data_IF_951837423065
#
_entry.id   IF_951837423065
#
_cell.length_a   1.000
_cell.length_b   1.000
_cell.length_c   1.000
_cell.angle_alpha   90.00
_cell.angle_beta   90.00
_cell.angle_gamma   90.00
#
_symmetry.space_group_name_H-M   'P 1'
#
loop_
_entity.id
_entity.type
_entity.pdbx_description
1 polymer ?
#
# COMPACT_ATOMS: atom_id res chain seq x y z
N UNK A 1 4.91 -3.97 -13.51
CA UNK A 1 3.85 -3.92 -12.74
C UNK A 1 4.21 -5.24 -11.42
N UNK A 2 5.25 -5.00 -10.98
CA UNK A 2 5.31 -6.41 -10.30
C UNK A 2 5.04 -6.18 -8.61
N UNK A 3 5.28 -4.86 -8.18
CA UNK A 3 4.71 -4.37 -6.92
C UNK A 3 3.72 -3.98 -6.46
N UNK A 4 2.46 -3.90 -7.48
CA UNK A 4 0.89 -3.18 -6.73
C UNK A 4 0.65 -3.53 -5.94
N UNK A 5 0.64 -4.67 -5.05
CA UNK A 5 0.40 -5.36 -3.71
C UNK A 5 1.06 -4.56 -2.62
N UNK A 6 1.78 -3.72 -2.89
CA UNK A 6 2.26 -3.03 -1.85
C UNK A 6 1.67 -1.64 -2.02
N UNK A 7 0.42 -1.58 -2.83
CA UNK A 7 -0.20 0.23 -2.74
C UNK A 7 -0.97 0.25 -1.44
N UNK A 8 -1.61 -0.63 -1.14
CA UNK A 8 -2.49 -0.92 0.11
C UNK A 8 -1.81 -0.16 1.46
N UNK A 9 -0.65 -0.43 1.69
CA UNK A 9 0.48 -0.21 2.48
C UNK A 9 0.36 1.24 2.14
N UNK A 10 0.74 1.67 1.10
CA UNK A 10 1.50 3.04 0.56
C UNK A 10 0.26 4.31 0.35
N UNK A 11 -0.79 3.87 -0.02
CA UNK A 11 -1.88 4.66 0.15
C UNK A 11 -2.27 5.19 1.89
N UNK A 12 -2.38 4.03 2.69
CA UNK A 12 -2.28 4.56 4.27
C UNK A 12 -1.46 5.50 5.16
N UNK A 13 -0.78 6.02 4.27
CA UNK A 13 0.30 6.94 4.75
C UNK A 13 0.79 7.80 3.59
N UNK A 14 0.11 8.15 3.00
CA UNK A 14 0.76 9.10 1.47
C UNK A 14 0.59 10.52 1.73
N UNK A 15 -0.04 11.00 3.22
CA UNK A 15 0.27 11.94 3.47
C UNK A 15 0.89 12.31 4.44
N UNK A 16 1.47 11.12 5.72
CA UNK A 16 2.03 11.50 7.30
C UNK A 16 2.99 10.54 7.31
N UNK A 17 3.99 10.60 8.06
CA UNK A 17 4.81 9.41 8.57
C UNK A 17 4.51 8.89 9.50
N UNK A 18 4.31 7.43 9.67
CA UNK A 18 3.24 6.71 10.46
C UNK A 18 4.45 5.27 10.93
N UNK A 19 3.77 4.84 12.05
CA UNK A 19 4.76 4.04 13.34
C UNK A 19 3.93 2.39 12.61
N UNK A 20 4.35 2.03 12.74
CA UNK A 20 4.17 0.19 12.77
C UNK A 20 2.88 -0.36 13.20
N UNK A 21 2.39 0.66 13.90
CA UNK A 21 1.41 -0.04 14.76
C UNK A 21 -0.09 0.43 13.98
N UNK A 22 0.21 1.83 13.80
CA UNK A 22 -0.72 2.74 13.10
C UNK A 22 -1.14 1.71 11.77
N UNK A 23 -0.25 1.84 11.12
CA UNK A 23 0.08 0.76 9.26
C UNK A 23 -0.69 -0.32 9.86
N UNK A 24 -0.83 -0.84 10.95
CA UNK A 24 -1.56 -2.50 11.12
C UNK A 24 -2.74 -2.31 11.12
N UNK A 25 -2.98 -1.22 12.07
CA UNK A 25 -4.56 -1.06 12.22
C UNK A 25 -5.17 -0.52 11.15
N UNK A 26 -4.48 0.59 10.75
CA UNK A 26 -5.18 1.18 8.93
C UNK A 26 -5.01 -0.62 7.85
N UNK A 27 -4.41 -1.51 7.80
CA UNK A 27 -4.44 -2.03 7.03
C UNK A 27 -5.79 -3.32 7.86
N UNK A 28 -5.72 -3.16 8.66
CA UNK A 28 -6.36 -4.34 9.78
C UNK A 28 -5.75 -5.59 9.66
N UNK A 29 -4.26 -5.47 9.58
CA UNK A 29 -2.96 -6.91 9.69
C UNK A 29 -2.60 -7.34 11.13
N UNK A 30 -2.23 -8.42 11.40
CA UNK A 30 -1.78 -8.35 12.26
C UNK A 30 0.20 -7.46 12.70
N UNK A 31 0.61 -7.22 13.19
CA UNK A 31 1.66 -7.08 13.29
C UNK A 31 3.22 -7.04 12.50
N UNK A 32 2.91 -8.37 12.86
CA UNK A 32 4.09 -9.52 12.21
C UNK A 32 3.95 -9.26 10.47
N UNK A 33 2.87 -9.22 10.20
CA UNK A 33 2.43 -9.11 8.80
C UNK A 33 2.77 -7.67 8.22
N UNK A 34 2.24 -6.70 9.00
CA UNK A 34 2.33 -5.36 8.82
C UNK A 34 4.01 -5.44 8.70
N UNK A 35 4.66 -5.41 10.00
CA UNK A 35 6.39 -5.43 9.38
C UNK A 35 7.27 -6.35 8.24
N UNK A 36 6.53 -7.26 7.64
CA UNK A 36 6.73 -8.28 6.40
C UNK A 36 6.46 -6.90 5.22
N UNK A 37 5.44 -6.72 5.01
CA UNK A 37 5.17 -5.98 4.10
C UNK A 37 5.75 -4.19 4.36
N UNK A 38 5.92 -3.63 5.46
CA UNK A 38 7.20 -2.76 5.73
C UNK A 38 8.25 -2.91 5.08
N UNK A 39 8.82 -3.94 5.18
CA UNK A 39 10.64 -5.17 5.41
C UNK A 39 10.83 -5.07 3.30
N UNK A 40 9.52 -5.50 2.69
CA UNK A 40 9.54 -5.26 1.30
C UNK A 40 9.35 -4.17 0.27
N UNK A 41 8.26 -2.99 1.45
CA UNK A 41 8.38 -1.81 0.50
C UNK A 41 9.74 -0.83 1.15
N UNK A 42 10.14 -1.04 1.93
CA UNK A 42 11.99 -0.35 2.56
C UNK A 42 12.84 -1.26 1.66
N UNK A 43 12.46 -2.63 1.32
CA UNK A 43 13.74 -3.21 0.21
C UNK A 43 13.48 -2.66 -1.31
N UNK A 44 11.85 -2.69 -1.96
CA UNK A 44 11.81 -1.98 -2.97
C UNK A 44 11.63 -0.70 -2.85
N UNK A 45 12.62 -0.24 -1.97
CA UNK A 45 12.68 2.20 -1.75
C UNK A 45 11.44 2.33 -1.85
N UNK A 46 10.38 2.49 -1.38
CA UNK A 46 9.16 3.21 -1.74
C UNK A 46 8.79 3.56 -0.39
N UNK A 47 9.70 3.21 0.74
CA UNK A 47 10.04 3.83 2.17
C UNK A 47 10.67 3.81 2.47
N UNK A 48 11.27 4.84 3.90
CA UNK A 48 12.60 4.64 4.66
C UNK A 48 12.01 5.02 5.80
N UNK A 49 12.71 4.35 7.19
CA UNK A 49 12.43 4.67 8.49
C UNK A 49 12.95 5.87 8.53
N UNK A 50 12.25 6.34 9.39
CA UNK A 50 12.95 7.60 10.31
C UNK A 50 12.39 7.67 11.52
N UNK A 51 13.04 7.65 12.65
CA UNK A 51 12.83 7.00 14.29
C UNK A 51 12.38 5.87 14.53
N UNK A 52 10.80 6.39 14.68
CA UNK A 52 9.65 5.14 14.66
C UNK A 52 8.56 5.17 13.84
N UNK A 53 8.84 5.50 13.04
CA UNK A 53 7.56 5.88 11.53
C UNK A 53 8.60 5.56 10.22
N UNK A 54 8.26 5.53 9.64
CA UNK A 54 7.87 5.18 8.09
C UNK A 54 7.56 6.46 7.44
N UNK A 55 7.96 6.72 6.31
CA UNK A 55 7.63 7.97 5.43
C UNK A 55 7.95 7.44 4.17
N UNK A 56 7.18 8.08 2.98
CA UNK A 56 7.89 7.40 1.59
C UNK A 56 8.89 8.18 1.04
N UNK A 57 9.59 7.38 0.52
CA UNK A 57 10.54 8.15 -0.41
C UNK A 57 9.71 8.67 -1.82
N UNK A 58 10.47 9.58 -2.57
CA UNK A 58 9.63 10.25 -4.06
C UNK A 58 9.35 9.00 -4.78
N UNK A 59 10.52 7.78 -4.98
CA UNK A 59 9.90 6.72 -5.77
C UNK A 59 8.26 6.36 -4.93
N UNK A 60 8.16 6.25 -3.91
CA UNK A 60 7.03 5.59 -3.15
C UNK A 60 6.03 6.61 -3.44
N UNK A 61 6.29 8.01 -3.60
CA UNK A 61 5.21 9.06 -3.75
C UNK A 61 4.96 9.45 -5.29
N UNK A 62 6.10 9.10 -6.25
CA UNK A 62 5.21 9.09 -7.55
C UNK A 62 4.93 7.39 -8.15
N UNK A 63 4.71 6.56 -7.08
CA UNK A 63 4.06 5.34 -7.17
C UNK A 63 2.46 5.75 -7.07
N UNK A 64 2.40 6.18 -5.54
CA UNK A 64 1.01 6.35 -5.28
C UNK A 64 0.03 7.28 -6.42
N UNK A 65 1.12 8.49 -6.89
CA UNK A 65 0.72 9.62 -7.75
C UNK A 65 0.21 9.12 -8.90
N UNK A 66 1.19 7.80 -9.32
CA UNK A 66 0.32 7.11 -10.52
C UNK A 66 -0.98 5.96 -10.66
N UNK A 67 -1.66 6.31 -9.40
CA UNK A 67 -2.96 5.61 -8.66
C UNK A 67 -3.88 6.33 -8.36
N UNK A 68 -5.03 6.29 -8.88
CA UNK A 68 -5.88 7.20 -8.09
C UNK A 68 -6.99 5.87 -7.44
N UNK A 69 -7.25 6.27 -6.27
CA UNK A 69 -7.80 5.40 -5.38
C UNK A 69 -9.91 5.97 -5.51
N UNK A 70 -10.02 4.73 -6.67
CA UNK A 70 -11.75 4.95 -6.98
C UNK A 70 -12.45 4.38 -6.43
N UNK A 71 -12.47 3.75 -5.58
CA UNK A 71 -12.81 2.87 -3.90
C UNK A 71 -12.25 2.15 -2.69
N UNK A 72 -13.12 2.60 -1.81
CA UNK A 72 -12.31 1.96 -1.04
C UNK A 72 -13.78 1.43 -0.25
N UNK A 73 -13.91 -0.06 0.75
CA UNK A 73 -14.25 -0.64 0.88
C UNK A 73 -13.60 -1.81 2.33
N UNK A 74 -13.43 -1.09 3.31
CA UNK A 74 -12.98 -2.16 4.19
C UNK A 74 -11.44 -2.28 3.57
N UNK A 75 -11.17 -3.91 3.58
CA UNK A 75 -9.68 -4.08 3.48
C UNK A 75 -9.87 -4.36 1.77
N UNK A 76 -10.43 -3.23 1.07
CA UNK A 76 -10.35 -3.50 -0.59
C UNK A 76 -10.39 -1.83 -0.89
N UNK A 77 -9.17 -1.85 -1.84
CA UNK A 77 -9.56 -1.04 -2.58
C UNK A 77 -9.55 -0.92 -4.23
N UNK A 78 -9.87 -0.46 -4.52
CA UNK A 78 -10.53 -0.08 -6.25
C UNK A 78 -9.45 1.14 -6.56
N UNK A 79 -8.31 0.79 -7.20
CA UNK A 79 -7.45 2.00 -7.44
C UNK A 79 -7.13 1.89 -9.61
N UNK A 80 -7.06 2.69 -9.77
CA UNK A 80 -7.01 3.18 -11.40
C UNK A 80 -5.50 3.65 -11.62
N UNK A 81 -5.03 2.69 -12.31
CA UNK A 81 -3.33 3.18 -13.11
C UNK A 81 -3.62 3.54 -14.18
N UNK A 82 -1.90 3.92 -14.76
CA UNK A 82 -2.09 4.19 -16.43
C UNK A 82 -2.43 3.12 -17.42
N UNK A 83 -2.39 1.69 -16.39
CA UNK A 83 -2.56 0.76 -17.30
C UNK A 83 -3.83 -0.37 -17.22
N UNK A 84 -4.71 0.90 -16.48
CA UNK A 84 -6.37 0.01 -16.10
C UNK A 84 -6.04 0.23 -14.74
N UNK A 85 -7.38 -0.67 -14.03
CA UNK A 85 -8.13 -0.61 -13.07
C UNK A 85 -7.63 -2.08 -12.38
N UNK A 86 -7.26 -2.07 -11.10
CA UNK A 86 -6.76 -2.79 -9.81
C UNK A 86 -7.65 -2.79 -8.89
N UNK A 87 -7.88 -3.60 -8.65
CA UNK A 87 -8.76 -4.10 -7.18
C UNK A 87 -7.92 -4.71 -6.69
N UNK A 88 -7.33 -4.33 -5.38
CA UNK A 88 -6.16 -4.89 -4.25
C UNK A 88 -6.70 -4.73 -3.05
N UNK A 89 -6.94 -6.52 -2.77
CA UNK A 89 -7.41 -6.79 -1.77
C UNK A 89 -6.26 -7.35 -0.43
N UNK A 90 -6.73 -6.84 0.76
CA UNK A 90 -5.68 -7.35 2.08
C UNK A 90 -6.56 -8.63 2.69
N UNK A 91 -6.01 -9.70 2.56
CA UNK A 91 -6.68 -10.92 3.55
C UNK A 91 -5.81 -10.70 4.43
N UNK A 92 -6.45 -11.75 5.74
CA UNK A 92 -5.86 -12.33 6.68
C UNK A 92 -4.50 -12.59 6.42
N UNK A 93 -4.19 -13.18 5.28
CA UNK A 93 -2.56 -13.95 5.31
C UNK A 93 -1.93 -13.45 3.84
N UNK A 94 -2.58 -12.47 3.07
CA UNK A 94 -2.43 -12.49 2.06
C UNK A 94 -2.54 -11.14 0.89
N UNK A 95 -1.83 -10.26 0.57
CA UNK A 95 -2.58 -9.60 -0.25
C UNK A 95 -3.01 -10.12 -1.69
N UNK A 96 -3.75 -9.59 -2.36
CA UNK A 96 -4.75 -10.16 -3.73
C UNK A 96 -4.50 -9.01 -4.95
N UNK A 97 -3.66 -8.48 -5.70
CA UNK A 97 -4.23 -7.41 -6.69
C UNK A 97 -4.90 -8.42 -8.15
N UNK A 98 -6.26 -7.66 -8.12
CA UNK A 98 -6.93 -8.17 -9.27
C UNK A 98 -7.06 -7.21 -11.02
N UNK A 99 -6.62 -7.86 -12.03
CA UNK A 99 -6.83 -6.72 -13.13
C UNK A 99 -8.65 -6.62 -12.92
N UNK A 100 -8.92 -5.46 -13.10
CA UNK A 100 -10.79 -5.79 -13.34
C UNK A 100 -11.07 -4.27 -14.16
N UNK A 101 -12.18 -4.75 -15.30
CA UNK A 101 -12.66 -3.54 -16.12
C UNK A 101 -12.71 -2.44 -15.04
N UNK A 102 -12.05 -1.30 -16.25
CA UNK A 102 -12.67 0.84 -15.47
C UNK A 102 -14.04 0.55 -16.28
N UNK A 103 -14.06 0.59 -14.90
CA UNK A 103 -16.01 1.22 -14.76
C UNK A 103 -15.75 2.55 -15.06
#
# INVERSE_FOLDING_TARGET
MKDLWLLPLLLCFADDPSSAGELSTCLGLPSSRTKTLIYYARKAGYIKKKENTYELTEKGKELVESFEVVERKGKRLKVKGKDGCFLVFVRKRNVKVLRVPCS
#
